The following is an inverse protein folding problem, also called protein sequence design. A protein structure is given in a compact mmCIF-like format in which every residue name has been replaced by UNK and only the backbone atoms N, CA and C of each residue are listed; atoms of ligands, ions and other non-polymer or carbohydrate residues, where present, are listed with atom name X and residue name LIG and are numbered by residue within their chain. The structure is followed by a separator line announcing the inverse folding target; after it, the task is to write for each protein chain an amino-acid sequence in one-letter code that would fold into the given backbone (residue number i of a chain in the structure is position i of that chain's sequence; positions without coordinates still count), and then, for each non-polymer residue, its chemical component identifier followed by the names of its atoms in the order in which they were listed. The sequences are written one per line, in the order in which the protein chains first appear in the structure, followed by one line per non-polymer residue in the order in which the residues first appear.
data_IF_907965457438
#
_entry.id   IF_907965457438
#
_cell.length_a   1.000
_cell.length_b   1.000
_cell.length_c   1.000
_cell.angle_alpha   90.00
_cell.angle_beta   90.00
_cell.angle_gamma   90.00
#
_symmetry.space_group_name_H-M   'P 1'
#
loop_
_entity.id
_entity.type
_entity.pdbx_description
1 polymer ?
#
# COMPACT_ATOMS: atom_id res chain seq x y z
N UNK A 1 5.96 4.58 0.63
CA UNK A 1 4.74 3.30 0.59
C UNK A 1 3.59 3.13 -0.67
N UNK A 2 3.70 2.11 -1.06
CA UNK A 2 2.84 1.76 -2.06
C UNK A 2 1.61 2.62 -2.14
N UNK A 3 0.64 2.96 -3.30
CA UNK A 3 -0.40 3.46 -2.71
C UNK A 3 -1.34 2.60 -3.20
N UNK A 4 -3.14 2.92 -2.93
CA UNK A 4 -3.50 2.11 -2.95
C UNK A 4 -4.42 1.42 -4.27
N UNK A 5 -3.40 1.97 -5.65
CA UNK A 5 -4.00 0.85 -6.83
C UNK A 5 -3.12 -0.09 -6.72
N UNK A 6 -1.44 0.60 -6.00
CA UNK A 6 -0.65 -0.90 -5.73
C UNK A 6 -1.50 -1.88 -4.91
N UNK A 7 -1.68 -1.23 -3.75
CA UNK A 7 -2.68 -2.73 -3.01
C UNK A 7 -3.51 -3.26 -3.39
N UNK A 8 -4.21 -2.46 -4.23
CA UNK A 8 -5.09 -3.27 -4.99
C UNK A 8 -4.63 -4.32 -6.00
N UNK A 9 -3.64 -4.25 -7.15
CA UNK A 9 -3.41 -4.61 -7.50
C UNK A 9 -2.62 -6.01 -7.64
N UNK A 10 -1.27 -5.93 -6.60
CA UNK A 10 -0.77 -6.78 -5.97
C UNK A 10 -1.89 -7.94 -4.72
N UNK A 11 -2.63 -7.04 -4.18
CA UNK A 11 -3.44 -7.93 -3.24
C UNK A 11 -4.40 -9.04 -4.24
N UNK A 12 -5.05 -8.78 -5.85
CA UNK A 12 -5.75 -9.36 -6.38
C UNK A 12 -5.16 -10.51 -7.04
N UNK A 13 -3.92 -10.12 -7.83
CA UNK A 13 -3.21 -10.88 -8.71
C UNK A 13 -2.37 -11.97 -7.76
N UNK A 14 -2.12 -11.95 -6.25
CA UNK A 14 -1.99 -13.03 -5.27
C UNK A 14 -2.79 -13.75 -5.05
N UNK A 15 -4.50 -13.64 -5.77
CA UNK A 15 -5.50 -14.45 -5.52
C UNK A 15 -5.27 -15.51 -6.66
N UNK A 16 -4.74 -15.33 -7.80
CA UNK A 16 -4.21 -16.50 -8.41
C UNK A 16 -3.96 -17.65 -7.92
N UNK A 17 -2.89 -17.59 -6.94
CA UNK A 17 -1.79 -18.26 -6.23
C UNK A 17 -2.70 -18.80 -5.00
N UNK A 18 -3.69 -18.37 -4.45
CA UNK A 18 -4.41 -18.55 -3.13
C UNK A 18 -5.46 -19.22 -3.73
N UNK A 19 -5.93 -20.38 -3.47
CA UNK A 19 -7.22 -21.26 -3.70
C UNK A 19 -7.91 -21.81 -2.37
N UNK A 20 -7.70 -21.28 -1.46
CA UNK A 20 -8.37 -21.49 -0.17
C UNK A 20 -9.44 -20.73 0.42
N UNK A 21 -9.62 -19.72 0.13
CA UNK A 21 -10.83 -18.58 0.71
C UNK A 21 -11.85 -18.62 -0.89
N UNK A 22 -12.63 -18.63 -0.18
CA UNK A 22 -14.36 -18.79 -1.49
C UNK A 22 -13.84 -17.46 -1.84
N UNK A 23 -12.92 -16.83 -2.65
CA UNK A 23 -13.03 -15.17 -3.09
C UNK A 23 -13.95 -14.92 -3.87
N UNK A 24 -14.56 -15.93 -4.78
CA UNK A 24 -15.60 -15.35 -5.54
C UNK A 24 -16.71 -14.59 -4.99
N UNK A 25 -17.09 -15.26 -3.95
CA UNK A 25 -17.90 -14.35 -2.86
C UNK A 25 -17.27 -13.58 -2.20
N UNK A 26 -16.18 -13.55 -1.75
CA UNK A 26 -15.73 -12.21 -0.75
C UNK A 26 -14.49 -11.26 -1.47
N UNK A 27 -14.51 -11.21 -2.33
CA UNK A 27 -13.28 -10.38 -3.28
C UNK A 27 -13.62 -8.85 -2.71
N UNK A 28 -14.90 -8.52 -2.92
CA UNK A 28 -15.08 -7.21 -2.52
C UNK A 28 -14.42 -6.74 -1.07
N UNK A 29 -14.78 -7.91 0.22
CA UNK A 29 -14.57 -7.89 1.36
C UNK A 29 -12.99 -8.05 1.44
N UNK A 30 -12.28 -8.70 0.82
CA UNK A 30 -10.87 -8.94 0.13
C UNK A 30 -10.07 -7.62 0.19
N UNK A 31 -10.72 -7.30 -1.17
CA UNK A 31 -10.54 -5.84 -1.27
C UNK A 31 -10.40 -4.60 -1.02
N UNK A 32 -11.40 -4.36 0.01
CA UNK A 32 -11.66 -3.84 1.00
C UNK A 32 -10.58 -3.61 2.23
N UNK A 33 -10.19 -4.73 2.72
CA UNK A 33 -8.72 -5.33 3.45
C UNK A 33 -8.13 -4.71 3.10
N UNK A 34 -7.69 -5.18 2.03
CA UNK A 34 -6.18 -4.70 1.28
C UNK A 34 -5.93 -3.14 1.31
N UNK A 35 -7.11 -2.23 1.72
CA UNK A 35 -6.80 -0.74 1.81
C UNK A 35 -6.96 -0.52 3.18
N UNK A 36 -7.85 -1.23 3.85
CA UNK A 36 -8.08 -0.56 5.35
C UNK A 36 -6.95 -0.10 6.32
N UNK A 37 -5.33 -0.56 6.32
CA UNK A 37 -4.48 -0.06 7.34
C UNK A 37 -4.37 1.52 6.94
N UNK A 38 -5.02 2.35 6.15
CA UNK A 38 -4.58 3.41 5.57
C UNK A 38 -6.22 3.99 6.15
N UNK A 39 -6.98 3.60 6.49
CA UNK A 39 -8.22 4.77 6.86
C UNK A 39 -7.57 5.69 7.87
N UNK A 40 -6.31 5.76 8.56
CA UNK A 40 -5.67 7.08 9.16
C UNK A 40 -5.59 7.88 8.43
N UNK A 41 -5.92 8.23 6.80
CA UNK A 41 -5.62 9.15 6.12
C UNK A 41 -7.10 9.92 6.63
N UNK A 42 -8.19 9.36 6.62
CA UNK A 42 -9.41 10.15 7.35
C UNK A 42 -9.49 10.09 8.63
N UNK A 43 -9.50 9.36 9.41
CA UNK A 43 -9.20 9.35 11.52
C UNK A 43 -7.54 10.24 11.41
N UNK A 44 -6.87 10.41 10.87
CA UNK A 44 -5.65 11.52 11.38
C UNK A 44 -4.61 10.93 12.35
N UNK A 45 -5.02 9.04 12.48
CA UNK A 45 -4.21 8.95 14.01
C UNK A 45 -2.96 8.23 13.24
N UNK A 46 -2.14 7.34 14.35
CA UNK A 46 -1.02 7.37 13.89
C UNK A 46 -0.90 5.98 13.03
N UNK A 47 0.09 5.88 12.23
CA UNK A 47 -0.11 4.56 11.35
C UNK A 47 0.47 2.95 12.39
N UNK A 48 1.03 3.36 13.19
CA UNK A 48 1.30 2.22 14.08
C UNK A 48 -0.04 1.47 14.52
N UNK A 49 -1.03 2.19 15.23
CA UNK A 49 -1.94 2.01 15.21
C UNK A 49 -2.61 0.70 14.33
N UNK A 50 -2.52 0.99 12.76
CA UNK A 50 -3.44 0.39 12.12
C UNK A 50 -2.29 -0.35 11.19
N UNK A 51 -0.77 -0.30 11.28
CA UNK A 51 -0.12 -1.20 10.76
C UNK A 51 1.10 -1.61 11.79
N UNK A 52 0.55 -1.74 12.83
CA UNK A 52 1.36 -2.60 13.93
C UNK A 52 2.53 -2.56 13.72
N UNK A 53 3.20 -1.42 13.34
CA UNK A 53 4.75 -1.37 13.13
C UNK A 53 4.90 0.15 12.81
N UNK A 54 6.07 0.77 13.68
CA UNK A 54 6.68 2.00 12.86
C UNK A 54 7.62 1.54 11.97
N UNK A 55 8.50 2.58 11.03
CA UNK A 55 8.96 2.69 10.46
C UNK A 55 10.44 1.86 10.28
N UNK A 56 10.66 1.05 11.35
CA UNK A 56 11.50 0.64 12.16
C UNK A 56 11.79 -0.71 12.52
N UNK A 57 10.78 -1.53 11.83
CA UNK A 57 10.77 -2.98 11.59
C UNK A 57 11.79 -3.75 11.39
N UNK A 58 12.11 -5.01 11.78
CA UNK A 58 13.41 -5.42 10.80
C UNK A 58 13.48 -6.48 9.88
N UNK A 59 11.82 -7.53 9.89
CA UNK A 59 11.68 -8.00 8.99
C UNK A 59 9.98 -7.64 8.31
N UNK A 60 9.65 -8.31 7.22
CA UNK A 60 8.54 -8.98 6.68
C UNK A 60 7.80 -9.51 7.60
N UNK A 61 6.47 -8.92 7.35
CA UNK A 61 5.55 -9.88 8.74
C UNK A 61 5.68 -9.67 10.22
N UNK A 62 6.45 -8.79 10.08
CA UNK A 62 6.46 -8.00 12.03
C UNK A 62 4.97 -7.21 12.19
N UNK A 63 4.69 -6.42 11.32
CA UNK A 63 3.27 -6.20 11.49
C UNK A 63 2.03 -7.15 11.51
N UNK A 64 2.26 -7.98 11.32
CA UNK A 64 1.29 -9.28 11.06
C UNK A 64 0.99 -9.82 12.76
N UNK A 65 2.45 -10.04 13.29
CA UNK A 65 2.92 -10.80 14.54
C UNK A 65 2.62 -9.46 15.72
N UNK A 66 2.59 -8.44 15.28
CA UNK A 66 2.52 -7.50 16.47
C UNK A 66 0.92 -7.26 16.28
N UNK A 67 0.39 -7.24 15.30
CA UNK A 67 -1.20 -7.50 15.23
C UNK A 67 -1.75 -8.66 16.04
N UNK A 68 -1.63 -9.88 15.71
CA UNK A 68 -1.88 -10.98 16.81
C UNK A 68 -1.20 -11.66 17.70
N UNK A 69 -0.43 -10.53 18.48
CA UNK A 69 0.09 -10.46 19.91
C UNK A 69 -0.70 -9.30 20.83
N UNK A 70 -0.86 -8.12 20.13
CA UNK A 70 -1.79 -7.18 20.33
C UNK A 70 -3.77 -7.98 20.77
N UNK A 71 -4.08 -8.73 19.28
CA UNK A 71 -5.58 -8.96 19.16
C UNK A 71 -4.97 -10.39 19.21
N UNK A 72 -5.49 -11.39 20.30
CA UNK A 72 -4.89 -12.68 20.34
C UNK A 72 -5.87 -13.28 19.57
N UNK A 73 -7.05 -13.09 19.49
CA UNK A 73 -8.52 -13.27 19.10
C UNK A 73 -7.99 -14.00 17.14
N UNK A 74 -7.00 -13.32 16.80
CA UNK A 74 -7.05 -13.24 15.31
C UNK A 74 -5.29 -14.25 15.06
N UNK A 75 -5.59 -15.31 16.16
CA UNK A 75 -4.54 -16.13 16.08
C UNK A 75 -5.26 -17.89 15.73
N UNK A 76 -6.78 -17.57 15.69
CA UNK A 76 -7.82 -18.33 15.24
C UNK A 76 -8.99 -18.04 14.36
N UNK A 77 -8.61 -17.37 13.01
CA UNK A 77 -9.14 -16.90 11.76
C UNK A 77 -10.16 -17.59 11.52
N UNK A 78 -9.80 -19.46 11.38
CA UNK A 78 -10.61 -20.33 10.99
C UNK A 78 -11.68 -20.84 12.47
N UNK A 79 -11.53 -19.98 13.35
CA UNK A 79 -13.40 -19.54 13.76
C UNK A 79 -14.18 -18.72 13.66
N UNK A 80 -13.43 -18.26 12.39
CA UNK A 80 -14.35 -16.60 12.17
C UNK A 80 -15.19 -16.55 11.16
N UNK A 81 -16.05 -16.18 10.65
CA UNK A 81 -16.98 -16.22 9.41
C UNK A 81 -15.88 -16.27 7.87
N UNK A 82 -16.49 -16.49 6.97
CA UNK A 82 -15.62 -16.15 5.48
C UNK A 82 -15.27 -14.88 5.34
N UNK A 83 -16.52 -14.08 5.82
CA UNK A 83 -15.81 -12.45 5.21
C UNK A 83 -15.23 -12.14 5.91
N UNK A 84 -14.67 -12.03 6.98
CA UNK A 84 -13.95 -11.16 8.37
C UNK A 84 -12.79 -12.46 7.79
N UNK A 85 -12.63 -13.50 7.54
CA UNK A 85 -11.47 -14.30 7.23
C UNK A 85 -11.00 -13.49 6.04
N UNK A 86 -11.76 -13.09 4.79
CA UNK A 86 -11.58 -12.63 3.31
C UNK A 86 -10.81 -11.29 3.92
N UNK A 87 -11.70 -10.04 4.78
CA UNK A 87 -11.17 -9.22 5.07
C UNK A 87 -10.24 -9.21 6.01
N UNK A 88 -9.29 -10.06 6.53
CA UNK A 88 -8.10 -9.82 7.48
C UNK A 88 -7.18 -10.76 6.44
N UNK A 89 -7.64 -11.38 5.52
CA UNK A 89 -6.42 -11.96 4.39
C UNK A 89 -5.97 -10.62 3.75
N UNK A 90 -7.10 -9.75 2.95
CA UNK A 90 -6.34 -8.50 2.58
C UNK A 90 -6.30 -7.56 3.37
N UNK A 91 -6.45 -7.09 4.36
CA UNK A 91 -5.74 -6.55 5.64
C UNK A 91 -3.92 -7.10 5.68
N UNK A 92 -3.77 -8.41 5.91
CA UNK A 92 -2.74 -8.85 5.48
C UNK A 92 -1.50 -8.75 4.42
N UNK A 93 -2.51 -8.70 3.19
CA UNK A 93 -1.64 -8.24 2.15
C UNK A 93 -1.31 -6.88 1.79
N UNK A 94 -1.73 -6.11 2.70
CA UNK A 94 -1.63 -4.45 2.47
C UNK A 94 -0.03 -4.96 3.55
N UNK A 95 -0.19 -4.99 5.01
CA UNK A 95 1.15 -5.15 5.83
C UNK A 95 2.32 -5.47 5.17
N UNK A 96 2.29 -6.98 4.40
CA UNK A 96 3.17 -7.10 3.61
C UNK A 96 4.15 -6.24 2.89
N UNK A 97 2.90 -6.02 1.75
CA UNK A 97 3.07 -5.12 0.63
C UNK A 97 4.37 -3.85 1.09
N UNK A 98 3.83 -3.24 2.10
CA UNK A 98 4.32 -2.43 2.44
C UNK A 98 5.79 -2.81 2.96
N UNK A 99 5.57 -3.65 4.20
CA UNK A 99 7.21 -3.89 4.36
C UNK A 99 7.96 -4.69 3.58
N UNK A 100 7.55 -5.01 2.64
CA UNK A 100 8.47 -5.84 0.97
C UNK A 100 8.86 -4.29 0.48
N UNK A 101 7.99 -2.99 0.44
CA UNK A 101 8.23 -1.96 -0.87
C UNK A 101 9.57 -1.07 0.55
N UNK A 102 9.60 -1.43 1.86
CA UNK A 102 10.43 -0.93 2.84
C UNK A 102 11.92 -1.06 2.89
N UNK A 103 11.62 -2.39 2.63
CA UNK A 103 12.86 -3.59 3.21
C UNK A 103 13.37 -3.58 1.58
N UNK A 104 12.96 -3.54 0.47
CA UNK A 104 13.89 -4.13 -0.72
C UNK A 104 14.16 -2.55 -1.53
N UNK A 105 13.13 -1.43 -1.57
CA UNK A 105 12.76 -0.48 -2.97
C UNK A 105 13.35 0.67 -1.46
N UNK A 106 12.85 1.16 -0.31
CA UNK A 106 13.10 2.74 0.47
C UNK A 106 14.13 2.56 1.17
N UNK A 107 14.54 1.24 1.70
CA UNK A 107 15.80 1.35 2.89
C UNK A 107 16.84 1.37 1.80
N UNK A 108 17.09 0.42 1.09
CA UNK A 108 18.51 0.26 0.03
C UNK A 108 18.72 1.02 -1.01
N UNK A 109 17.90 2.18 -1.40
CA UNK A 109 17.63 2.86 -2.70
C UNK A 109 17.54 4.35 -2.23
N UNK A 110 16.42 4.58 -1.56
CA UNK A 110 15.88 5.84 -1.70
C UNK A 110 15.95 6.52 -0.22
N UNK A 111 16.35 6.03 0.66
CA UNK A 111 17.13 6.23 1.81
C UNK A 111 18.25 7.01 1.64
N UNK A 112 18.84 6.28 0.68
CA UNK A 112 20.58 6.52 0.55
C UNK A 112 20.85 7.83 0.23
N UNK A 113 21.45 8.36 0.84
CA UNK A 113 21.55 9.95 0.15
C UNK A 113 22.47 9.94 -1.23
N UNK A 114 23.88 8.98 -1.05
CA UNK A 114 24.84 9.03 -2.33
C UNK A 114 23.86 8.46 -3.25
N UNK A 115 22.46 8.02 -3.27
CA UNK A 115 22.34 7.65 -5.01
C UNK A 115 21.26 9.00 -5.52
N UNK A 116 21.02 9.60 -4.32
CA UNK A 116 19.59 10.65 -4.67
C UNK A 116 20.10 12.54 -4.11
N UNK A 117 21.18 12.31 -3.67
CA UNK A 117 21.69 13.42 -3.18
C UNK A 117 21.64 13.68 -2.10
N UNK A 118 20.61 14.08 -1.54
CA UNK A 118 19.65 14.10 -0.07
C UNK A 118 18.22 13.46 0.27
N UNK A 119 18.14 13.39 1.46
CA UNK A 119 17.04 12.88 2.15
C UNK A 119 15.41 13.08 2.05
N UNK A 120 15.11 14.53 1.28
CA UNK A 120 13.81 15.28 0.94
C UNK A 120 14.17 14.58 -0.57
N UNK A 121 15.28 14.26 -1.59
CA UNK A 121 15.29 14.16 -2.79
C UNK A 121 14.99 12.73 -3.25
N UNK A 122 15.36 11.97 -2.02
CA UNK A 122 14.99 10.30 -1.95
C UNK A 122 13.86 10.45 -1.51
N UNK A 123 12.91 10.99 -1.00
CA UNK A 123 11.43 11.31 -0.71
C UNK A 123 10.71 11.68 -1.68
N UNK A 124 10.93 12.32 -2.73
CA UNK A 124 10.30 12.82 -3.72
C UNK A 124 10.40 12.00 -4.65
N UNK A 125 11.63 11.37 -5.10
CA UNK A 125 11.58 10.37 -6.20
C UNK A 125 10.90 8.86 -5.61
N UNK A 126 11.15 8.55 -4.30
CA UNK A 126 10.28 7.41 -3.97
C UNK A 126 8.79 7.42 -4.29
N UNK A 127 8.33 8.47 -3.91
CA UNK A 127 6.81 9.00 -4.64
C UNK A 127 6.37 8.99 -5.88
N UNK A 128 7.78 9.51 -6.49
CA UNK A 128 7.71 9.72 -8.05
C UNK A 128 7.38 8.00 -8.70
N UNK A 129 8.20 7.28 -7.81
CA UNK A 129 8.10 5.92 -8.28
C UNK A 129 6.82 5.05 -8.18
N UNK A 130 6.43 5.54 -6.70
CA UNK A 130 5.04 5.10 -6.48
C UNK A 130 4.17 5.59 -7.17
N UNK A 131 3.66 6.42 -7.90
CA UNK A 131 3.18 6.87 -8.67
C UNK A 131 3.02 6.47 -10.43
N UNK A 132 4.22 6.21 -10.61
CA UNK A 132 4.45 5.03 -11.46
C UNK A 132 3.84 4.04 -11.47
N UNK A 133 4.10 3.22 -10.56
CA UNK A 133 3.60 2.00 -10.16
C UNK A 133 1.84 2.33 -10.60
N UNK A 134 1.14 3.27 -9.45
CA UNK A 134 -0.15 3.70 -9.99
C UNK A 134 -0.58 3.30 -11.15
N UNK A 135 -0.01 4.50 -11.98
CA UNK A 135 -0.25 4.52 -13.36
C UNK A 135 -0.14 2.92 -14.37
N UNK A 136 1.12 2.84 -13.78
CA UNK A 136 0.68 0.88 -14.82
C UNK A 136 0.21 -0.14 -14.01
N UNK A 137 -0.80 0.14 -12.78
CA UNK A 137 -1.78 -0.78 -12.61
C UNK A 137 -3.14 -0.05 -12.40
N UNK A 138 -3.61 0.99 -12.94
CA UNK A 138 -4.66 1.85 -13.10
C UNK A 138 -5.49 1.25 -13.73
N UNK A 139 -5.33 0.15 -14.79
CA UNK A 139 -6.38 -1.08 -15.15
C UNK A 139 -6.93 -1.84 -14.49
N UNK A 140 -6.28 -2.40 -13.46
CA UNK A 140 -6.29 -3.16 -12.29
C UNK A 140 -7.25 -2.55 -11.74
N UNK A 141 -6.98 -1.75 -10.92
CA UNK A 141 -7.58 -0.37 -10.08
C UNK A 141 -9.27 -0.41 -10.77
N UNK A 142 -9.07 -0.06 -12.11
CA UNK A 142 -10.42 0.54 -12.47
C UNK A 142 -11.55 -0.71 -12.69
N UNK A 143 -11.13 -2.26 -12.97
CA UNK A 143 -11.85 -3.02 -12.71
C UNK A 143 -12.03 -3.85 -11.89
N UNK A 144 -11.73 -3.44 -10.77
CA UNK A 144 -11.68 -3.75 -9.30
C UNK A 144 -12.69 -2.57 -8.20
N UNK A 145 -12.53 -1.51 -8.57
CA UNK A 145 -13.51 -0.64 -8.06
C UNK A 145 -14.26 -0.77 -7.42
N UNK A 146 -15.22 -1.50 -8.35
CA UNK A 146 -16.57 -1.66 -8.38
C UNK A 146 -17.10 -2.18 -7.19
N UNK A 147 -15.81 -3.50 -7.01
CA UNK A 147 -16.23 -4.67 -5.81
C UNK A 147 -15.74 -3.91 -4.56
N UNK A 148 -15.07 -2.97 -4.48
CA UNK A 148 -14.76 -2.30 -3.37
C UNK A 148 -16.14 -1.55 -2.82
N UNK A 149 -16.30 -0.56 -3.58
CA UNK A 149 -17.81 0.36 -3.57
C UNK A 149 -18.63 -0.45 -3.23
N UNK A 150 -18.94 -1.79 -3.90
CA UNK A 150 -20.40 -2.86 -2.88
C UNK A 150 -20.20 -3.33 -1.99
N UNK A 151 -18.99 -3.39 -1.46
CA UNK A 151 -18.69 -4.27 -0.10
C UNK A 151 -19.32 -4.10 1.10
N UNK A 152 -19.86 -4.78 1.29
CA UNK A 152 -20.39 -4.72 3.04
C UNK A 152 -19.27 -4.39 4.32
N UNK A 153 -19.67 -3.37 4.54
CA UNK A 153 -18.47 -2.83 5.83
C UNK A 153 -18.99 -2.98 7.12
N UNK A 154 -19.65 -4.10 7.55
CA UNK A 154 -19.97 -4.47 8.72
C UNK A 154 -19.04 -6.20 8.69
N UNK A 155 -18.07 -5.28 9.59
CA UNK A 155 -16.66 -6.59 9.85
C UNK A 155 -16.59 -6.66 10.72
N UNK A 156 -16.57 -7.96 11.71
CA UNK A 156 -16.27 -8.28 12.90
C UNK A 156 -14.64 -8.20 13.45
N UNK A 157 -14.25 -6.91 13.27
CA UNK A 157 -12.79 -7.37 13.66
C UNK A 157 -12.46 -6.13 15.03
N UNK A 158 -12.09 -6.39 16.18
CA UNK A 158 -12.22 -5.51 17.26
C UNK A 158 -11.50 -4.15 17.66
N UNK A 159 -10.76 -3.62 16.48
CA UNK A 159 -9.67 -2.45 16.56
C UNK A 159 -10.20 -2.08 15.33
N UNK A 160 -10.86 -2.01 14.70
CA UNK A 160 -11.86 -1.72 13.64
C UNK A 160 -13.35 -1.24 14.09
N UNK A 161 -14.02 -1.98 15.03
CA UNK A 161 -15.42 -1.73 15.29
C UNK A 161 -15.83 -0.51 15.43
N UNK A 162 -14.82 0.60 15.86
CA UNK A 162 -15.12 2.01 16.32
C UNK A 162 -14.85 2.86 14.91
N UNK A 163 -13.99 2.69 14.24
CA UNK A 163 -13.40 2.91 13.01
C UNK A 163 -14.37 3.16 11.77
N UNK A 164 -14.44 4.40 10.90
CA UNK A 164 -14.98 5.05 9.85
C UNK A 164 -15.44 4.26 8.81
N UNK A 165 -15.77 2.85 8.72
CA UNK A 165 -15.07 2.08 7.45
C UNK A 165 -16.22 2.68 6.38
N UNK A 166 -17.09 3.08 6.16
CA UNK A 166 -18.02 3.25 5.67
C UNK A 166 -17.99 4.75 4.83
N UNK A 167 -17.18 5.72 5.91
CA UNK A 167 -16.56 7.09 5.10
C UNK A 167 -14.44 6.59 4.47
N UNK A 168 -14.19 5.19 5.10
CA UNK A 168 -13.08 4.83 4.43
C UNK A 168 -13.42 4.29 2.83
N UNK A 169 -14.49 3.46 2.85
CA UNK A 169 -15.26 3.09 1.36
C UNK A 169 -15.54 4.21 0.45
N UNK A 170 -16.01 5.27 0.72
CA UNK A 170 -16.48 6.75 0.13
C UNK A 170 -15.26 7.38 -0.21
N UNK A 171 -14.33 7.54 0.62
CA UNK A 171 -13.21 8.08 0.54
C UNK A 171 -12.56 7.71 -0.90
N UNK A 172 -12.25 6.53 -0.37
CA UNK A 172 -11.47 5.43 -1.69
C UNK A 172 -12.11 5.41 -3.24
N UNK A 173 -13.74 5.43 -2.75
CA UNK A 173 -13.87 5.87 -4.40
C UNK A 173 -14.01 7.36 -4.76
N UNK A 174 -14.17 8.26 -4.10
CA UNK A 174 -13.99 9.69 -4.73
C UNK A 174 -12.41 9.97 -4.66
N UNK A 175 -11.44 9.44 -4.22
CA UNK A 175 -9.83 9.34 -4.63
C UNK A 175 -9.69 8.75 -6.17
N UNK A 176 -10.47 7.32 -5.95
CA UNK A 176 -10.12 6.78 -7.56
C UNK A 176 -10.91 6.90 -8.63
N UNK A 177 -12.20 7.10 -8.32
CA UNK A 177 -13.20 7.90 -9.67
C UNK A 177 -12.38 9.24 -10.15
N UNK A 178 -11.29 9.98 -9.61
CA UNK A 178 -10.29 10.64 -9.87
C UNK A 178 -9.12 10.05 -10.80
N UNK A 179 -8.89 10.41 -12.38
CA UNK A 179 -7.87 9.98 -13.18
C UNK A 179 -6.55 10.19 -12.66
N UNK A 180 -5.41 9.14 -12.49
CA UNK A 180 -4.58 9.33 -12.50
C UNK A 180 -4.04 10.63 -13.33
N UNK A 181 -2.99 11.63 -12.00
CA UNK A 181 -2.50 12.72 -12.81
C UNK A 181 -1.21 12.98 -11.95
N UNK A 182 -0.21 13.12 -12.04
CA UNK A 182 1.24 13.19 -12.35
C UNK A 182 1.21 14.56 -11.35
N UNK A 183 0.04 15.68 -10.86
CA UNK A 183 -0.20 17.16 -10.08
C UNK A 183 0.14 16.56 -8.67
N UNK A 184 -0.16 15.23 -8.22
CA UNK A 184 -0.01 14.30 -7.18
C UNK A 184 1.33 14.92 -6.02
N UNK A 185 2.08 14.54 -7.30
CA UNK A 185 3.41 14.74 -6.69
C UNK A 185 3.51 16.52 -6.12
N UNK A 186 3.28 17.26 -6.69
CA UNK A 186 3.14 18.88 -5.94
C UNK A 186 2.07 18.65 -4.73
N UNK A 187 1.45 17.92 -4.11
CA UNK A 187 0.83 18.05 -2.70
C UNK A 187 2.21 17.12 -2.09
N UNK A 188 2.92 15.85 -2.72
CA UNK A 188 3.77 15.46 -1.59
C UNK A 188 4.89 16.22 -1.60
N UNK A 189 5.56 17.15 -2.47
CA UNK A 189 6.55 18.29 -2.32
C UNK A 189 6.16 19.13 -1.43
N UNK A 190 5.32 20.07 -1.56
CA UNK A 190 4.90 20.96 -0.77
C UNK A 190 4.73 20.38 1.23
N UNK A 191 4.26 19.41 1.23
CA UNK A 191 4.21 18.40 2.67
C UNK A 191 5.71 18.12 2.95
N UNK A 192 6.90 17.79 2.27
CA UNK A 192 8.20 17.81 2.61
C UNK A 192 8.44 19.11 2.82
N UNK A 193 8.29 19.77 2.05
CA UNK A 193 8.62 21.46 2.08
C UNK A 193 8.14 22.16 3.81
N UNK A 194 7.20 21.47 4.47
CA UNK A 194 6.20 22.39 5.30
C UNK A 194 5.39 24.03 4.62
N UNK A 195 5.32 23.69 3.42
CA UNK A 195 4.64 24.60 2.94
C UNK A 195 6.03 25.96 2.36
N UNK A 196 7.42 25.83 2.56
CA UNK A 196 8.33 26.69 2.17
C UNK A 196 8.03 26.28 0.24
N UNK A 197 7.91 27.28 -0.07
CA UNK A 197 8.13 26.94 -1.67
C UNK A 197 8.93 27.85 -2.39
N UNK A 198 10.35 27.87 -1.57
CA UNK A 198 11.61 28.13 -2.20
C UNK A 198 12.23 26.77 -1.83
N UNK A 199 11.83 25.63 -1.55
CA UNK A 199 12.68 24.60 -1.02
C UNK A 199 12.70 23.69 -2.19
N UNK A 200 13.46 22.76 -2.33
CA UNK A 200 14.27 22.60 -3.91
C UNK A 200 13.69 21.51 -3.85
N UNK A 201 12.97 20.71 -3.62
CA UNK A 201 12.14 19.74 -3.51
C UNK A 201 10.71 20.33 -4.68
N UNK A 202 10.32 21.58 -4.26
CA UNK A 202 9.20 21.92 -5.34
C UNK A 202 9.28 22.41 -6.24
N UNK A 203 10.90 22.49 -6.74
CA UNK A 203 11.33 22.80 -7.91
C UNK A 203 11.75 21.31 -8.84
N UNK A 204 12.07 20.02 -8.08
CA UNK A 204 12.04 19.00 -8.67
C UNK A 204 11.16 18.53 -8.90
N UNK A 205 10.01 18.47 -8.05
CA UNK A 205 8.53 17.89 -8.28
C UNK A 205 8.15 17.97 -9.62
N UNK A 206 8.27 19.98 -9.79
CA UNK A 206 7.63 20.75 -10.83
C UNK A 206 8.90 20.24 -12.12
N UNK A 207 10.19 19.95 -11.91
CA UNK A 207 10.46 19.72 -13.32
C UNK A 207 10.50 18.30 -13.73
N UNK A 208 10.34 17.47 -12.34
CA UNK A 208 9.37 15.87 -12.69
C UNK A 208 7.89 16.23 -13.83
N UNK A 209 7.20 16.68 -13.26
CA UNK A 209 6.02 16.88 -13.94
C UNK A 209 6.39 17.23 -15.32
N UNK A 210 6.85 18.06 -15.66
CA UNK A 210 7.39 18.49 -16.94
C UNK A 210 7.63 17.69 -18.14
N UNK A 211 8.77 16.72 -17.34
CA UNK A 211 8.74 15.51 -18.01
C UNK A 211 8.69 14.47 -17.08
N UNK A 212 7.33 13.46 -17.61
CA UNK A 212 7.16 12.82 -16.13
C UNK A 212 8.21 11.23 -16.79
N UNK A 213 8.17 10.93 -17.83
CA UNK A 213 9.05 9.66 -18.74
C UNK A 213 10.19 9.73 -18.43
N UNK A 214 11.14 10.97 -18.86
CA UNK A 214 12.66 11.29 -18.37
C UNK A 214 13.08 11.27 -16.99
N UNK A 215 11.78 11.56 -16.28
CA UNK A 215 12.07 11.57 -14.87
C UNK A 215 12.15 10.04 -14.04
N UNK A 216 11.36 8.97 -14.99
CA UNK A 216 11.35 7.75 -14.49
C UNK A 216 12.21 7.09 -15.09
N UNK A 217 12.55 7.33 -16.01
CA UNK A 217 13.97 6.55 -16.91
C UNK A 217 15.04 7.32 -15.86
N UNK A 218 15.12 8.31 -15.41
CA UNK A 218 16.21 9.00 -14.55
C UNK A 218 16.15 8.26 -13.24
N UNK A 219 15.44 8.12 -12.60
CA UNK A 219 15.15 7.04 -11.38
C UNK A 219 15.66 5.28 -11.64
N UNK A 220 15.08 5.08 -12.69
CA UNK A 220 15.04 3.45 -12.92
C UNK A 220 16.82 3.38 -13.48
N UNK A 221 17.63 4.04 -14.15
CA UNK A 221 18.93 4.07 -14.83
C UNK A 221 20.16 4.20 -13.46
N UNK A 222 19.39 4.75 -11.87
CA UNK A 222 20.26 4.57 -11.17
C UNK A 222 19.76 3.82 -10.24
N UNK A 223 19.12 2.52 -9.80
CA UNK A 223 18.54 1.24 -9.45
C UNK A 223 19.02 0.52 -10.33
N UNK A 224 19.44 -0.89 -9.75
CA UNK A 224 19.71 -2.13 -10.03
C UNK A 224 18.93 -2.54 -11.32
N UNK A 225 19.12 -3.45 -12.53
CA UNK A 225 18.69 -3.56 -13.82
C UNK A 225 17.62 -4.57 -13.45
N UNK A 226 16.44 -4.45 -13.49
CA UNK A 226 15.06 -5.66 -13.18
C UNK A 226 14.71 -5.10 -11.42
N UNK A 227 15.14 -4.51 -10.96
CA UNK A 227 14.48 -4.35 -9.49
C UNK A 227 13.21 -4.37 -9.10
N UNK A 228 12.41 -4.03 -10.39
CA UNK A 228 10.88 -3.69 -10.03
C UNK A 228 10.11 -5.01 -10.86
N UNK A 229 10.79 -6.14 -11.34
CA UNK A 229 10.88 -7.49 -11.52
C UNK A 229 10.81 -8.31 -10.57
N UNK A 230 11.90 -7.79 -9.79
CA UNK A 230 12.56 -8.25 -8.42
C UNK A 230 11.22 -7.96 -7.00
N UNK A 231 11.32 -6.76 -6.86
CA UNK A 231 9.98 -5.98 -6.28
C UNK A 231 8.56 -7.03 -6.07
N UNK A 232 8.19 -6.95 -7.70
CA UNK A 232 7.26 -7.43 -7.81
C UNK A 232 6.64 -9.27 -7.35
N UNK A 233 7.89 -10.29 -7.77
CA UNK A 233 7.74 -11.32 -7.85
C UNK A 233 8.08 -11.28 -6.20
N UNK A 234 9.29 -10.90 -5.41
CA UNK A 234 9.04 -10.87 -3.75
C UNK A 234 7.75 -10.72 -3.19
N UNK A 235 7.18 -9.62 -3.67
CA UNK A 235 6.01 -9.18 -3.37
C UNK A 235 4.60 -10.13 -2.76
N UNK A 236 4.20 -10.92 -4.53
CA UNK A 236 3.45 -11.97 -4.50
C UNK A 236 3.87 -13.87 -3.44
N UNK A 237 5.09 -13.47 -3.64
CA UNK A 237 6.06 -14.49 -2.85
C UNK A 237 5.78 -14.21 -1.36
N UNK A 238 5.73 -13.19 -0.86
CA UNK A 238 5.64 -12.65 0.95
C UNK A 238 3.78 -12.92 0.92
N UNK A 239 3.38 -12.22 0.01
CA UNK A 239 1.75 -12.01 0.19
C UNK A 239 1.00 -13.70 0.22
N UNK A 240 1.56 -14.24 -0.56
CA UNK A 240 1.06 -15.87 -0.51
C UNK A 240 2.17 -16.33 0.50
N UNK A 241 2.92 -16.61 1.17
CA UNK A 241 3.16 -16.96 2.11
C UNK A 241 2.78 -16.33 3.36
N UNK A 242 2.36 -15.22 3.51
CA UNK A 242 1.51 -14.56 4.61
C UNK A 242 0.26 -14.81 4.97
N UNK A 243 -0.32 -14.99 3.87
CA UNK A 243 -2.11 -15.49 3.51
C UNK A 243 -2.21 -17.25 3.89
N UNK A 244 -1.14 -17.55 3.53
CA UNK A 244 -1.06 -19.61 3.98
C UNK A 244 -0.78 -19.58 5.57
N UNK A 245 0.18 -18.80 6.21
CA UNK A 245 0.34 -18.71 7.71
C UNK A 245 -0.63 -18.21 8.58
N UNK A 246 -1.08 -16.91 7.89
CA UNK A 246 -2.47 -15.98 8.84
C UNK A 246 -3.71 -16.55 8.90
N UNK A 247 -4.15 -17.26 7.74
CA UNK A 247 -5.48 -17.94 7.76
C UNK A 247 -5.85 -19.38 7.24
N UNK A 248 -4.49 -20.10 7.54
CA UNK A 248 -4.68 -21.42 8.06
C UNK A 248 -4.42 -21.61 9.77
#
# INVERSE_FOLDING_TARGET
MPNLPTHIHFSFESLRKYNDLDLSKNLDVYLLGSTAPDIRVITKQDRSLYHFVQLDFDRVGDGIRNMQSLHPQLNNLNGKDSHTRSFMAGYASHLILDETWITTMFRPFFSDVNLFGDRNQGLILDRALQMQLDKSYWETLENNLAHVQSCDTEIDVEFLREEPMEEWQNWISSLLNRKFSWDRLEFMANRIAKGDSQHPVVGLAKDFIADPDGGIDDILQRLPNGIMEEFSNQSLENIDKALKEFTL
#
